data_IF_680097943267
#
_entry.id   IF_680097943267
#
_cell.length_a   1.000
_cell.length_b   1.000
_cell.length_c   1.000
_cell.angle_alpha   90.00
_cell.angle_beta   90.00
_cell.angle_gamma   90.00
#
_symmetry.space_group_name_H-M   'P 1'
#
loop_
_entity.id
_entity.type
_entity.pdbx_description
1 polymer ?
#
# COMPACT_ATOMS: atom_id res chain seq x y z
N UNK A 1 -21.58 8.99 1.40
CA UNK A 1 -20.76 9.47 0.83
C UNK A 1 -19.78 10.23 2.00
N UNK A 2 -18.41 9.03 2.19
CA UNK A 2 -17.70 10.15 3.27
C UNK A 2 -17.10 11.37 2.75
N UNK A 3 -17.53 12.73 3.21
CA UNK A 3 -16.82 13.96 2.73
C UNK A 3 -14.86 14.52 3.39
N UNK A 4 -14.18 14.32 3.01
CA UNK A 4 -12.77 14.78 3.48
C UNK A 4 -12.41 15.71 4.11
N UNK A 5 -13.56 16.55 4.67
CA UNK A 5 -13.49 17.88 5.32
C UNK A 5 -14.90 17.48 6.35
N UNK A 6 -15.70 17.64 7.60
CA UNK A 6 -16.19 17.18 8.64
C UNK A 6 -16.43 15.88 9.54
N UNK A 7 -15.54 15.08 9.24
CA UNK A 7 -15.31 13.79 10.23
C UNK A 7 -13.72 13.73 10.57
N UNK A 8 -13.44 13.19 11.61
CA UNK A 8 -12.22 12.76 12.02
C UNK A 8 -11.68 11.73 11.35
N UNK A 9 -12.72 10.99 11.32
CA UNK A 9 -12.47 8.85 11.04
C UNK A 9 -12.23 9.17 9.11
N UNK A 10 -12.83 9.87 8.91
CA UNK A 10 -12.80 10.42 7.52
C UNK A 10 -11.66 10.84 6.72
N UNK A 11 -10.90 12.35 7.35
CA UNK A 11 -9.75 12.14 6.91
C UNK A 11 -8.78 11.96 7.66
N UNK A 12 -8.78 11.07 8.49
CA UNK A 12 -8.04 9.66 9.25
C UNK A 12 -7.92 8.72 7.94
N UNK A 13 -8.71 8.45 7.57
CA UNK A 13 -8.76 7.27 6.77
C UNK A 13 -8.40 7.55 5.27
N UNK A 14 -8.85 8.42 4.69
CA UNK A 14 -8.23 8.98 3.62
C UNK A 14 -7.17 9.65 3.62
N UNK A 15 -6.08 9.67 4.70
CA UNK A 15 -4.92 10.34 4.52
C UNK A 15 -3.83 8.75 4.86
N UNK A 16 -4.73 7.44 5.67
CA UNK A 16 -4.03 6.78 5.92
C UNK A 16 -3.89 5.70 4.57
N UNK A 17 -5.01 5.56 3.91
CA UNK A 17 -5.41 4.66 2.81
C UNK A 17 -4.49 5.43 1.58
N UNK A 18 -4.52 6.79 1.69
CA UNK A 18 -3.83 7.40 0.55
C UNK A 18 -2.46 7.41 0.06
N UNK A 19 -1.99 7.80 1.62
CA UNK A 19 -0.52 7.20 1.55
C UNK A 19 0.15 6.41 1.66
N UNK A 20 -1.10 4.98 1.92
CA UNK A 20 -0.50 3.62 1.38
C UNK A 20 -0.75 3.50 -0.09
N UNK A 21 -2.01 3.79 -0.75
CA UNK A 21 -2.16 4.12 -2.11
C UNK A 21 -0.89 4.44 -2.92
N UNK A 22 -0.18 5.92 -2.42
CA UNK A 22 0.65 6.44 -3.41
C UNK A 22 2.23 5.49 -3.14
N UNK A 23 2.28 4.33 -1.95
CA UNK A 23 3.72 3.49 -2.13
C UNK A 23 3.31 2.15 -2.24
N UNK A 24 2.07 1.46 -2.77
CA UNK A 24 1.44 0.89 -3.81
C UNK A 24 1.83 1.11 -5.02
N UNK A 25 2.22 2.58 -5.45
CA UNK A 25 2.18 3.36 -7.21
C UNK A 25 3.50 3.58 -7.05
N UNK A 26 4.34 3.30 -6.44
CA UNK A 26 6.05 3.92 -6.36
C UNK A 26 5.97 1.96 -6.39
N UNK A 27 6.06 0.89 -5.88
CA UNK A 27 5.84 -0.10 -5.86
C UNK A 27 5.91 -1.31 -7.20
N UNK A 28 4.51 -0.66 -7.75
CA UNK A 28 4.27 -1.29 -8.83
C UNK A 28 5.03 -0.15 -10.36
N UNK A 29 5.46 0.61 -10.03
CA UNK A 29 6.69 1.13 -11.13
C UNK A 29 7.69 0.90 -10.65
N UNK A 30 8.34 0.50 -9.69
CA UNK A 30 9.59 0.01 -9.03
C UNK A 30 9.89 -1.75 -9.86
N UNK A 31 8.53 -1.88 -9.42
CA UNK A 31 8.53 -4.20 -10.37
C UNK A 31 8.64 -3.28 -11.93
N UNK A 32 7.90 -2.76 -11.90
CA UNK A 32 7.79 -2.42 -14.12
C UNK A 32 9.01 -2.17 -14.73
N UNK A 33 9.91 -1.48 -13.70
CA UNK A 33 11.28 -1.20 -14.01
C UNK A 33 12.36 -2.22 -13.87
N UNK A 34 12.24 -3.18 -13.02
CA UNK A 34 12.45 -3.84 -12.35
C UNK A 34 12.23 -5.30 -14.15
N UNK A 35 11.01 -5.62 -14.27
CA UNK A 35 10.83 -6.40 -15.38
C UNK A 35 10.88 -6.00 -16.78
N UNK A 36 11.04 -4.62 -16.77
CA UNK A 36 11.48 -3.84 -18.26
C UNK A 36 13.34 -4.21 -18.17
N UNK A 37 14.40 -4.48 -17.15
CA UNK A 37 15.69 -4.84 -16.78
C UNK A 37 15.74 -6.29 -16.79
N UNK A 38 14.32 -6.87 -16.99
CA UNK A 38 14.60 -8.39 -16.70
C UNK A 38 14.68 -8.90 -18.59
N UNK A 39 13.45 -7.77 -19.22
CA UNK A 39 13.23 -8.69 -20.60
C UNK A 39 14.72 -7.75 -21.66
N UNK A 40 15.38 -6.81 -21.02
CA UNK A 40 16.34 -6.33 -21.64
C UNK A 40 17.46 -7.63 -21.38
N UNK A 41 17.48 -8.88 -20.75
CA UNK A 41 18.48 -9.83 -20.14
C UNK A 41 19.72 -9.39 -19.63
N UNK A 42 19.47 -8.64 -18.60
CA UNK A 42 20.27 -8.07 -17.63
C UNK A 42 20.55 -8.30 -16.22
N UNK A 43 19.32 -9.49 -15.82
CA UNK A 43 19.60 -10.45 -14.77
C UNK A 43 20.36 -11.72 -15.04
N UNK A 44 21.66 -11.59 -14.72
CA UNK A 44 21.87 -13.30 -14.63
C UNK A 44 21.79 -13.74 -13.13
N UNK A 45 21.72 -14.88 -12.58
CA UNK A 45 21.46 -15.90 -11.24
C UNK A 45 22.04 -15.40 -10.18
N UNK A 46 23.19 -14.56 -10.21
CA UNK A 46 23.68 -13.76 -9.50
C UNK A 46 24.09 -12.22 -9.13
N UNK A 47 23.07 -11.59 -10.05
CA UNK A 47 22.78 -10.64 -9.51
C UNK A 47 21.36 -9.79 -9.47
N UNK A 48 20.71 -10.23 -9.10
CA UNK A 48 19.14 -9.81 -8.87
C UNK A 48 18.77 -8.98 -8.03
N UNK A 49 19.45 -8.26 -7.17
CA UNK A 49 19.80 -7.46 -6.03
C UNK A 49 18.71 -6.50 -6.36
N UNK A 50 18.56 -6.10 -7.24
CA UNK A 50 17.05 -4.93 -8.06
C UNK A 50 15.92 -5.79 -7.52
N UNK A 51 15.48 -7.04 -8.20
CA UNK A 51 14.59 -7.76 -8.28
C UNK A 51 14.45 -7.93 -6.72
N UNK A 52 15.01 -8.67 -5.96
CA UNK A 52 14.95 -8.45 -4.50
C UNK A 52 14.62 -7.35 -3.54
N UNK A 53 15.36 -6.24 -4.13
CA UNK A 53 15.05 -5.04 -3.15
C UNK A 53 13.71 -4.45 -3.91
N UNK A 54 13.32 -5.17 -5.16
CA UNK A 54 11.75 -5.15 -5.05
C UNK A 54 10.37 -5.81 -4.90
N UNK A 55 11.07 -7.07 -4.15
CA UNK A 55 9.98 -8.33 -3.35
C UNK A 55 10.25 -7.51 -2.04
N UNK A 56 11.10 -6.89 -1.50
CA UNK A 56 10.82 -6.59 -0.24
C UNK A 56 10.20 -5.24 0.28
N UNK A 57 10.52 -4.56 -1.07
CA UNK A 57 9.74 -3.30 -0.73
C UNK A 57 7.81 -3.64 -1.16
N UNK A 58 7.90 -4.57 -2.04
CA UNK A 58 6.22 -4.99 -2.51
C UNK A 58 5.72 -5.57 -0.56
N UNK A 59 6.58 -6.64 -0.37
CA UNK A 59 5.99 -7.35 0.81
C UNK A 59 5.75 -6.18 2.01
N UNK A 60 6.68 -5.22 2.19
CA UNK A 60 6.83 -4.39 2.92
C UNK A 60 5.12 -3.76 2.91
N UNK A 61 5.09 -3.08 1.68
CA UNK A 61 3.77 -2.51 1.24
C UNK A 61 2.12 -3.73 1.43
N UNK A 62 2.35 -4.25 1.15
CA UNK A 62 1.06 -5.68 1.59
C UNK A 62 0.77 -5.76 3.14
N UNK A 63 2.13 -5.63 3.81
CA UNK A 63 2.28 -5.80 5.54
C UNK A 63 1.33 -4.42 6.42
N UNK A 64 1.76 -3.26 5.71
CA UNK A 64 1.42 -2.55 5.91
C UNK A 64 -0.70 -2.22 5.42
N UNK A 65 -0.92 -3.26 4.28
CA UNK A 65 -1.76 -2.93 3.63
C UNK A 65 -2.73 -3.71 4.62
N UNK A 66 -2.43 -4.94 5.49
CA UNK A 66 -3.23 -6.15 6.49
C UNK A 66 -3.23 -5.03 7.16
N UNK A 67 -2.40 -4.64 8.04
CA UNK A 67 -2.44 -3.61 9.42
C UNK A 67 -3.33 -2.96 9.35
N UNK A 68 -3.71 -1.95 7.63
CA UNK A 68 -4.92 -0.96 7.88
C UNK A 68 -6.00 -1.53 7.74
N UNK A 69 -6.14 -2.98 6.80
CA UNK A 69 -7.39 -3.21 6.86
C UNK A 69 -7.99 -4.35 7.85
N UNK A 70 -7.01 -4.44 9.24
CA UNK A 70 -7.80 -4.77 10.07
C UNK A 70 -8.00 -3.54 11.18
N UNK A 71 -7.43 -2.69 11.06
CA UNK A 71 -7.62 -1.53 12.14
C UNK A 71 -8.50 -0.75 11.46
N UNK A 72 -8.57 -0.26 10.25
CA UNK A 72 -9.86 0.24 9.29
C UNK A 72 -11.27 -0.67 9.32
N UNK A 73 -11.48 -1.36 8.65
CA UNK A 73 -12.27 -2.56 7.61
C UNK A 73 -12.79 -3.45 8.93
N UNK A 74 -11.80 -3.82 9.64
CA UNK A 74 -12.58 -4.89 10.84
C UNK A 74 -12.48 -4.12 12.17
N UNK A 75 -11.57 -3.89 12.60
CA UNK A 75 -11.81 -2.72 14.09
C UNK A 75 -12.80 -1.89 14.01
N UNK A 76 -12.36 -0.86 13.23
CA UNK A 76 -13.01 0.21 12.82
C UNK A 76 -14.64 0.30 12.23
N UNK A 77 -14.83 -0.90 11.96
CA UNK A 77 -16.33 -1.15 11.64
C UNK A 77 -16.99 -2.11 12.66
N UNK A 78 -16.17 -3.53 13.13
CA UNK A 78 -16.83 -3.58 14.32
C UNK A 78 -17.04 -3.21 15.72
N UNK A 79 -16.56 -2.20 15.97
CA UNK A 79 -16.47 -1.37 17.29
C UNK A 79 -17.21 -0.13 17.42
N UNK A 80 -18.03 0.48 16.86
CA UNK A 80 -18.61 1.56 16.95
C UNK A 80 -19.91 1.82 16.21
N UNK A 81 -21.22 2.23 16.72
CA UNK A 81 -22.20 3.07 15.94
C UNK A 81 -20.92 4.21 15.44
N UNK A 82 -21.63 4.43 14.01
CA UNK A 82 -20.84 5.61 12.97
C UNK A 82 -22.20 6.68 13.86
N UNK A 83 -21.79 7.49 14.81
CA UNK A 83 -22.75 8.30 14.85
C UNK A 83 -22.55 9.24 14.10
N UNK A 84 -23.53 9.10 12.70
CA UNK A 84 -23.44 10.28 11.95
C UNK A 84 -24.44 11.28 13.02
N UNK A 85 -23.39 12.55 12.99
CA UNK A 85 -24.03 13.59 13.58
C UNK A 85 -23.49 14.45 12.38
#
# INVERSE_FOLDING_TARGET
PFEFAGSIYGSTFFMATGFHGFHVLIGTIFLAVCLGRALKGQFTPQKHFGFEAAAWYWHFVDVVWLFLFFAIYVWGSWGGVIHAE
#
